data_IF_333812020546
#
_entry.id   IF_333812020546
#
_cell.length_a   1.000
_cell.length_b   1.000
_cell.length_c   1.000
_cell.angle_alpha   90.00
_cell.angle_beta   90.00
_cell.angle_gamma   90.00
#
_symmetry.space_group_name_H-M   'P 1'
#
loop_
_entity.id
_entity.type
_entity.pdbx_description
1 polymer ?
#
# COMPACT_ATOMS: atom_id res chain seq x y z
N UNK A 1 -28.02 -12.51 2.48
CA UNK A 1 -28.17 -13.67 1.61
C UNK A 1 -27.82 -14.88 2.02
N UNK A 2 -28.87 -16.04 2.04
CA UNK A 2 -29.10 -17.17 2.85
C UNK A 2 -27.63 -18.09 1.74
N UNK A 3 -26.68 -18.74 2.49
CA UNK A 3 -25.82 -19.59 2.10
C UNK A 3 -26.65 -20.84 1.59
N UNK A 4 -26.84 -21.47 0.35
CA UNK A 4 -27.30 -22.50 0.21
C UNK A 4 -26.50 -23.87 0.72
N UNK A 5 -26.78 -23.97 2.30
CA UNK A 5 -26.30 -25.20 2.76
C UNK A 5 -27.43 -26.56 3.70
N UNK A 6 -26.85 -27.36 3.11
CA UNK A 6 -27.98 -28.67 4.08
C UNK A 6 -27.95 -28.05 5.42
N UNK A 7 -29.16 -28.20 5.86
CA UNK A 7 -29.36 -28.50 7.31
C UNK A 7 -29.03 -29.68 8.01
N UNK A 8 -27.61 -29.64 8.36
CA UNK A 8 -27.42 -30.79 9.80
C UNK A 8 -26.33 -30.16 10.32
N UNK A 9 -26.58 -30.61 11.49
CA UNK A 9 -25.88 -30.67 12.91
C UNK A 9 -24.26 -30.34 12.93
N UNK A 10 -24.08 -30.86 11.91
CA UNK A 10 -22.31 -30.90 11.19
C UNK A 10 -22.12 -29.26 10.82
N UNK A 11 -22.84 -29.10 9.95
CA UNK A 11 -23.10 -27.84 8.97
C UNK A 11 -22.72 -26.64 9.80
N UNK A 12 -23.76 -26.82 10.90
CA UNK A 12 -24.17 -25.69 11.57
C UNK A 12 -22.78 -25.29 12.70
N UNK A 13 -22.52 -26.45 13.07
CA UNK A 13 -21.08 -26.53 13.95
C UNK A 13 -19.84 -25.89 13.21
N UNK A 14 -19.95 -26.48 11.97
CA UNK A 14 -19.18 -25.51 10.98
C UNK A 14 -19.76 -23.84 10.84
N UNK A 15 -20.56 -24.21 10.58
CA UNK A 15 -20.51 -22.53 10.30
C UNK A 15 -20.45 -21.49 11.29
N UNK A 16 -20.82 -22.03 13.37
CA UNK A 16 -20.87 -21.41 13.91
C UNK A 16 -19.14 -21.11 14.02
N UNK A 17 -18.15 -22.49 14.01
CA UNK A 17 -16.94 -22.28 13.69
C UNK A 17 -16.18 -21.15 12.79
N UNK A 18 -16.68 -20.75 11.62
CA UNK A 18 -16.45 -20.06 10.48
C UNK A 18 -17.00 -18.45 11.68
N UNK A 19 -17.96 -18.63 11.94
CA UNK A 19 -18.17 -17.17 12.45
C UNK A 19 -17.44 -16.97 13.66
N UNK A 20 -17.01 -17.35 14.25
CA UNK A 20 -15.82 -17.50 15.05
C UNK A 20 -14.88 -16.47 14.36
N UNK A 21 -14.26 -17.31 13.80
CA UNK A 21 -12.91 -16.63 12.77
C UNK A 21 -13.20 -15.59 11.83
N UNK A 22 -14.50 -15.44 11.76
CA UNK A 22 -15.15 -14.14 10.95
C UNK A 22 -14.75 -13.25 11.73
N UNK A 23 -15.62 -12.97 12.66
CA UNK A 23 -15.49 -12.39 13.98
C UNK A 23 -13.96 -11.65 14.23
N UNK A 24 -13.27 -12.82 15.13
CA UNK A 24 -11.88 -12.49 15.17
C UNK A 24 -10.47 -12.05 13.80
N UNK A 25 -11.23 -12.06 12.48
CA UNK A 25 -10.67 -11.55 11.32
C UNK A 25 -10.91 -10.19 11.16
N UNK A 26 -12.50 -9.92 11.79
CA UNK A 26 -12.69 -8.84 11.22
C UNK A 26 -11.86 -7.79 11.78
N UNK A 27 -11.87 -8.16 13.79
CA UNK A 27 -11.21 -6.97 14.75
C UNK A 27 -9.25 -6.78 13.99
N UNK A 28 -8.56 -8.34 13.93
CA UNK A 28 -7.82 -8.31 13.60
C UNK A 28 -6.75 -7.12 12.42
N UNK A 29 -7.94 -7.31 11.21
CA UNK A 29 -8.22 -6.61 9.90
C UNK A 29 -8.22 -5.21 10.31
N UNK A 30 -9.05 -4.51 11.00
CA UNK A 30 -9.64 -3.33 11.59
C UNK A 30 -8.59 -2.63 12.17
N UNK A 31 -8.01 -3.34 13.37
CA UNK A 31 -6.46 -2.73 13.99
C UNK A 31 -5.47 -3.08 12.47
N UNK A 32 -5.21 -3.94 12.03
CA UNK A 32 -3.79 -3.70 10.95
C UNK A 32 -4.51 -2.58 10.14
N UNK A 33 -5.89 -2.31 9.51
CA UNK A 33 -5.94 -0.64 8.92
C UNK A 33 -5.72 0.16 9.88
N UNK A 34 -5.78 0.15 10.73
CA UNK A 34 -6.05 1.65 11.52
C UNK A 34 -4.68 1.99 12.09
N UNK A 35 -3.94 0.97 12.03
CA UNK A 35 -2.14 1.10 12.46
C UNK A 35 -1.39 1.23 10.70
N UNK A 36 -2.19 0.87 10.03
CA UNK A 36 -1.65 1.77 8.40
C UNK A 36 -1.78 3.14 7.97
N UNK A 37 -3.07 3.46 8.39
CA UNK A 37 -3.80 4.75 8.18
C UNK A 37 -2.67 5.71 8.80
N UNK A 38 -2.44 5.12 10.52
CA UNK A 38 -1.11 6.44 11.00
C UNK A 38 -0.16 6.09 10.49
N UNK A 39 0.74 5.25 9.93
CA UNK A 39 2.34 4.94 9.11
C UNK A 39 1.78 6.18 8.04
N UNK A 40 0.74 5.85 7.09
CA UNK A 40 0.62 6.36 5.81
C UNK A 40 0.27 7.81 6.16
N UNK A 41 -0.29 8.43 6.79
CA UNK A 41 -0.85 10.11 7.28
C UNK A 41 0.96 10.50 7.72
N UNK A 42 1.41 9.79 8.71
CA UNK A 42 3.06 10.21 8.89
C UNK A 42 4.06 10.68 7.26
N UNK A 43 3.53 9.03 6.63
CA UNK A 43 4.59 9.08 5.13
C UNK A 43 3.95 10.17 4.44
N UNK A 44 3.33 11.06 4.59
CA UNK A 44 2.30 11.78 3.65
C UNK A 44 2.85 12.95 3.98
N UNK A 45 2.43 13.42 5.35
CA UNK A 45 3.23 14.66 5.36
C UNK A 45 4.65 14.67 5.26
N UNK A 46 5.11 13.79 5.56
CA UNK A 46 7.10 13.78 5.20
C UNK A 46 6.76 14.30 3.70
N UNK A 47 6.22 13.04 3.18
CA UNK A 47 6.63 13.54 1.40
C UNK A 47 6.63 15.10 1.09
N UNK A 48 4.75 15.48 1.46
CA UNK A 48 4.89 16.89 1.09
C UNK A 48 5.82 17.84 1.21
N UNK A 49 6.65 17.72 2.64
CA UNK A 49 7.66 18.39 2.81
C UNK A 49 9.01 18.38 2.37
N UNK A 50 9.57 17.28 1.98
CA UNK A 50 9.97 16.69 1.22
C UNK A 50 10.31 17.08 -0.46
N UNK A 51 8.73 17.48 -0.87
CA UNK A 51 8.64 17.81 -2.50
C UNK A 51 8.76 19.23 -2.41
N UNK A 52 8.24 20.23 -1.06
CA UNK A 52 8.25 21.52 -1.20
C UNK A 52 9.91 21.94 -1.66
N UNK A 53 10.79 21.13 -0.11
CA UNK A 53 11.82 21.54 -0.40
C UNK A 53 12.81 20.76 -1.89
N UNK A 54 12.42 19.88 -2.33
CA UNK A 54 13.17 19.90 -4.15
C UNK A 54 12.73 20.85 -4.54
N UNK A 55 10.86 21.42 -4.49
CA UNK A 55 10.25 22.05 -5.18
C UNK A 55 11.05 23.34 -5.50
N UNK A 56 11.92 23.92 -4.40
CA UNK A 56 12.38 24.69 -4.16
C UNK A 56 13.68 25.15 -4.24
N UNK A 57 14.57 24.24 -4.27
CA UNK A 57 16.14 23.77 -4.93
C UNK A 57 15.89 23.77 -5.93
N UNK A 58 14.68 23.16 -6.70
CA UNK A 58 14.97 22.90 -8.11
C UNK A 58 14.80 24.02 -8.87
N UNK A 59 13.72 24.91 -8.69
CA UNK A 59 13.58 26.48 -8.97
C UNK A 59 14.89 27.62 -9.08
N UNK A 60 15.91 27.42 -7.97
CA UNK A 60 17.41 27.94 -7.71
C UNK A 60 18.17 27.14 -8.60
N UNK A 61 18.27 26.00 -9.02
CA UNK A 61 18.89 25.33 -9.97
C UNK A 61 18.57 25.79 -11.60
N UNK A 62 17.52 25.65 -11.78
CA UNK A 62 17.14 26.36 -12.78
C UNK A 62 17.15 28.00 -13.20
N UNK A 63 16.71 28.26 -12.07
CA UNK A 63 17.89 29.98 -12.57
C UNK A 63 19.24 30.13 -12.49
N UNK A 64 20.14 29.54 -11.62
CA UNK A 64 21.43 29.50 -11.97
C UNK A 64 21.84 28.79 -13.25
N UNK A 65 21.31 28.19 -13.75
CA UNK A 65 21.62 26.94 -15.27
C UNK A 65 20.72 28.13 -16.50
N UNK A 66 19.74 28.49 -16.00
CA UNK A 66 19.20 29.46 -17.22
C UNK A 66 20.26 31.06 -17.33
N UNK A 67 21.06 31.51 -16.13
CA UNK A 67 21.94 32.65 -16.35
C UNK A 67 23.31 32.04 -16.90
N UNK A 68 24.03 30.60 -16.53
CA UNK A 68 24.88 30.17 -16.94
C UNK A 68 24.55 30.03 -18.68
N UNK A 69 23.89 29.45 -19.21
CA UNK A 69 23.39 29.49 -20.17
C UNK A 69 23.29 30.77 -21.05
N UNK A 70 23.23 31.49 -20.11
CA UNK A 70 23.14 32.97 -21.17
C UNK A 70 24.70 33.33 -21.30
N UNK A 71 25.41 32.95 -20.13
CA UNK A 71 26.96 33.60 -20.48
C UNK A 71 27.58 32.94 -21.38
N UNK A 72 27.20 31.52 -21.91
CA UNK A 72 27.92 30.42 -23.08
C UNK A 72 27.21 30.30 -24.76
N UNK A 73 27.30 30.17 -25.31
CA UNK A 73 27.15 30.10 -26.42
C UNK A 73 26.46 28.60 -26.34
N UNK A 74 25.52 28.86 -27.22
CA UNK A 74 24.63 26.87 -27.28
C UNK A 74 25.84 26.05 -27.54
N UNK A 75 26.50 25.91 -28.77
CA UNK A 75 27.47 24.76 -29.52
C UNK A 75 28.23 24.23 -28.14
N UNK A 76 29.03 25.70 -27.40
CA UNK A 76 30.19 25.27 -26.21
C UNK A 76 29.27 24.57 -25.09
N UNK A 77 28.26 24.87 -24.36
CA UNK A 77 27.26 24.01 -23.72
C UNK A 77 27.00 22.89 -24.25
N UNK A 78 26.85 22.44 -25.43
CA UNK A 78 26.23 21.34 -25.70
C UNK A 78 27.10 20.36 -26.28
N UNK A 79 28.45 20.78 -26.41
CA UNK A 79 29.73 20.32 -26.42
C UNK A 79 30.35 19.79 -25.06
N UNK A 80 30.06 20.06 -23.76
CA UNK A 80 30.21 20.43 -22.19
C UNK A 80 30.11 19.22 -21.74
N UNK A 81 28.00 18.77 -22.43
CA UNK A 81 27.41 18.28 -21.40
C UNK A 81 27.31 16.80 -22.27
N UNK A 82 27.93 16.55 -23.74
CA UNK A 82 27.77 15.33 -24.40
C UNK A 82 28.46 14.27 -24.28
N UNK A 83 29.52 14.13 -22.93
CA UNK A 83 30.29 13.11 -22.91
C UNK A 83 30.56 13.20 -21.02
N UNK A 84 29.28 12.75 -20.67
CA UNK A 84 29.55 12.80 -19.27
C UNK A 84 30.55 11.54 -18.77
N UNK A 85 31.59 11.96 -18.24
CA UNK A 85 32.46 11.07 -17.20
C UNK A 85 31.60 10.42 -16.05
N UNK A 86 30.81 10.82 -15.65
CA UNK A 86 29.86 10.30 -14.05
C UNK A 86 28.95 8.99 -14.16
N UNK A 87 29.58 8.15 -13.25
CA UNK A 87 28.58 6.97 -13.64
C UNK A 87 27.78 6.97 -12.46
N UNK A 88 26.51 7.18 -12.87
CA UNK A 88 25.64 6.80 -11.10
C UNK A 88 25.25 5.34 -12.00
N UNK A 89 24.90 4.84 -10.26
CA UNK A 89 24.27 3.39 -10.17
C UNK A 89 23.04 3.74 -8.81
N UNK A 90 22.15 3.26 -9.00
CA UNK A 90 20.96 2.81 -8.32
C UNK A 90 21.09 1.72 -7.66
N UNK A 91 21.28 1.24 -5.99
CA UNK A 91 20.67 0.50 -5.70
C UNK A 91 19.63 0.11 -5.26
N UNK A 92 18.22 -0.66 -5.66
CA UNK A 92 16.87 -0.70 -4.98
C UNK A 92 16.96 -1.96 -4.12
N UNK A 93 16.99 -1.68 -2.80
CA UNK A 93 16.36 -2.77 -1.81
C UNK A 93 15.09 -2.33 -1.37
N UNK A 94 14.42 -3.47 -0.50
CA UNK A 94 12.95 -3.32 -0.10
C UNK A 94 13.00 -3.51 1.59
N UNK A 95 11.89 -2.35 1.99
CA UNK A 95 12.03 -2.46 3.11
C UNK A 95 10.54 -3.35 4.22
N UNK A 96 10.22 -3.99 4.44
CA UNK A 96 9.02 -4.41 5.17
C UNK A 96 8.33 -3.66 6.35
N UNK A 97 7.15 -2.53 5.65
CA UNK A 97 6.38 -2.11 6.68
C UNK A 97 4.88 -3.18 6.78
N UNK A 98 4.25 -3.32 7.95
CA UNK A 98 3.38 -4.15 8.23
C UNK A 98 2.91 -4.45 7.19
N UNK A 99 3.75 -5.76 6.54
CA UNK A 99 3.67 -6.36 5.18
C UNK A 99 3.59 -5.72 3.96
N UNK A 100 3.63 -4.89 3.74
CA UNK A 100 3.90 -3.75 2.77
C UNK A 100 5.54 -3.71 2.31
N UNK A 101 5.90 -3.85 1.21
CA UNK A 101 7.23 -4.06 0.62
C UNK A 101 7.48 -2.90 0.05
N UNK A 102 8.23 -1.96 0.45
CA UNK A 102 8.52 -0.49 -0.28
C UNK A 102 9.91 -0.55 -0.50
N UNK A 103 9.96 0.03 -1.64
CA UNK A 103 11.42 -0.13 -2.35
C UNK A 103 12.44 1.21 -1.44
N UNK A 104 13.31 0.68 -1.40
CA UNK A 104 14.52 1.94 -0.51
C UNK A 104 15.53 2.20 -1.93
N UNK A 105 16.03 3.11 -2.26
CA UNK A 105 16.98 3.68 -3.18
C UNK A 105 17.85 4.23 -2.68
N UNK A 106 19.66 3.32 -3.00
CA UNK A 106 20.77 3.84 -2.48
C UNK A 106 21.12 4.16 -4.00
N UNK A 107 21.89 5.58 -3.51
CA UNK A 107 22.29 6.33 -4.90
C UNK A 107 24.05 6.18 -4.40
N UNK A 108 24.63 5.64 -5.80
CA UNK A 108 25.91 5.46 -5.98
C UNK A 108 26.52 5.92 -7.06
N UNK A 109 27.36 6.91 -6.89
CA UNK A 109 27.98 8.06 -8.00
C UNK A 109 29.64 8.01 -7.57
N UNK A 110 29.78 7.29 -9.27
CA UNK A 110 31.25 6.79 -9.38
C UNK A 110 32.20 8.13 -10.05
N UNK A 111 33.03 8.62 -10.24
CA UNK A 111 33.68 9.43 -10.81
C UNK A 111 33.60 10.84 -10.37
N UNK A 112 33.90 11.69 -11.62
CA UNK A 112 33.94 13.25 -11.56
C UNK A 112 32.69 13.93 -12.36
N UNK A 113 31.88 14.77 -11.54
CA UNK A 113 30.25 15.38 -12.45
C UNK A 113 31.25 16.30 -13.53
N UNK A 114 32.73 16.97 -13.40
CA UNK A 114 33.01 17.94 -14.15
C UNK A 114 33.63 16.96 -15.55
N UNK A 115 33.35 17.36 -16.78
CA UNK A 115 33.25 16.39 -17.87
C UNK A 115 33.87 16.81 -19.14
N UNK A 116 34.48 18.84 -18.77
CA UNK A 116 34.63 19.85 -20.14
C UNK A 116 35.53 20.49 -19.27
N UNK A 117 36.26 21.56 -20.23
CA UNK A 117 37.70 21.92 -19.84
C UNK A 117 37.31 23.44 -19.67
N UNK A 118 37.95 23.89 -18.95
CA UNK A 118 37.89 25.17 -18.43
C UNK A 118 38.19 26.72 -19.64
N UNK A 119 38.26 26.13 -20.28
CA UNK A 119 38.98 26.91 -21.33
C UNK A 119 37.61 28.20 -22.14
N UNK A 120 36.24 27.09 -22.41
CA UNK A 120 35.13 27.74 -23.13
C UNK A 120 33.99 27.67 -21.87
N UNK A 121 34.50 27.34 -20.38
CA UNK A 121 33.00 26.98 -19.46
C UNK A 121 32.92 28.36 -18.17
N UNK A 122 31.87 28.57 -18.07
CA UNK A 122 31.76 29.40 -16.63
C UNK A 122 31.76 28.84 -15.23
N UNK A 123 32.03 29.50 -14.16
CA UNK A 123 31.99 29.19 -12.48
C UNK A 123 30.36 29.04 -12.53
N UNK A 124 29.66 29.42 -13.60
CA UNK A 124 28.33 29.60 -13.38
C UNK A 124 27.75 27.94 -13.27
N UNK A 125 28.33 27.68 -14.75
CA UNK A 125 27.87 26.47 -14.93
C UNK A 125 28.36 25.29 -13.78
N UNK A 126 29.85 25.77 -13.60
CA UNK A 126 29.93 24.50 -12.23
C UNK A 126 29.40 24.42 -10.99
N UNK A 127 28.83 25.67 -10.88
CA UNK A 127 27.88 25.94 -9.32
C UNK A 127 26.38 25.20 -10.06
N UNK A 128 25.85 25.26 -11.25
CA UNK A 128 24.64 24.61 -11.58
C UNK A 128 25.17 23.04 -11.10
N UNK A 129 25.85 22.43 -12.45
CA UNK A 129 25.98 20.87 -12.19
C UNK A 129 26.16 20.60 -10.72
N UNK A 130 27.24 21.09 -9.75
CA UNK A 130 27.08 20.95 -8.24
C UNK A 130 25.49 20.89 -7.31
N UNK A 131 25.04 21.77 -7.41
CA UNK A 131 23.19 21.41 -7.23
C UNK A 131 22.53 20.88 -7.77
N UNK A 132 22.68 20.30 -9.45
CA UNK A 132 21.56 19.25 -9.61
C UNK A 132 22.18 18.07 -9.17
N UNK A 133 23.63 17.65 -8.99
CA UNK A 133 23.75 16.50 -8.17
C UNK A 133 23.57 15.92 -7.07
N UNK A 134 23.46 17.27 -6.18
CA UNK A 134 22.68 17.37 -4.76
C UNK A 134 21.25 17.23 -5.06
N UNK A 135 20.34 17.69 -6.30
CA UNK A 135 19.46 17.48 -6.34
C UNK A 135 18.99 16.21 -6.71
N UNK A 136 19.98 15.22 -7.13
CA UNK A 136 19.24 14.61 -7.86
C UNK A 136 19.54 13.31 -6.63
N UNK A 137 19.56 13.26 -5.59
CA UNK A 137 19.72 12.60 -4.23
C UNK A 137 18.30 12.85 -3.30
N UNK A 138 17.84 14.32 -3.92
CA UNK A 138 16.37 14.34 -3.07
C UNK A 138 15.55 13.91 -3.80
N UNK A 139 15.50 14.01 -5.36
CA UNK A 139 14.53 13.18 -6.52
C UNK A 139 14.57 11.97 -5.70
N UNK A 140 15.67 11.29 -5.67
CA UNK A 140 15.21 9.95 -5.43
C UNK A 140 14.67 9.52 -3.93
N UNK A 141 15.10 10.46 -2.71
CA UNK A 141 14.04 10.62 -2.01
C UNK A 141 12.99 10.73 -1.76
N UNK A 142 12.34 11.40 -2.70
CA UNK A 142 11.14 11.91 -2.91
C UNK A 142 10.25 11.19 -3.68
N UNK A 143 11.04 10.17 -4.99
CA UNK A 143 10.46 9.05 -4.94
C UNK A 143 10.38 8.02 -4.55
N UNK A 144 11.29 7.38 -3.42
CA UNK A 144 11.13 6.54 -2.55
C UNK A 144 9.72 6.58 -1.98
N UNK A 145 9.24 7.63 -1.21
CA UNK A 145 8.66 7.83 -0.34
C UNK A 145 7.33 8.19 -1.57
N UNK A 146 6.78 8.38 -2.41
CA UNK A 146 5.81 8.47 -3.55
C UNK A 146 5.46 7.24 -3.71
N UNK A 147 6.41 6.52 -3.98
CA UNK A 147 6.22 4.89 -4.19
C UNK A 147 5.76 3.89 -3.06
N UNK A 148 6.31 4.47 -1.89
CA UNK A 148 6.14 4.22 -0.67
C UNK A 148 4.33 4.44 -0.02
N UNK A 149 4.25 5.54 -0.29
CA UNK A 149 2.86 6.03 -0.18
C UNK A 149 1.91 5.65 -0.80
N UNK A 150 2.00 5.45 -2.16
CA UNK A 150 0.99 4.75 -3.12
C UNK A 150 1.05 3.30 -2.63
N UNK A 151 2.30 2.41 -2.71
CA UNK A 151 1.39 1.25 -2.19
C UNK A 151 0.55 1.17 -0.71
N UNK A 152 1.25 2.03 0.17
CA UNK A 152 0.51 2.22 0.72
C UNK A 152 -0.97 1.81 1.03
N UNK A 153 -1.40 2.94 -0.21
CA UNK A 153 -2.48 3.41 -0.19
C UNK A 153 -3.06 2.47 -0.94
N UNK A 154 -2.93 1.72 -1.73
CA UNK A 154 -3.70 0.40 -1.98
C UNK A 154 -3.48 -0.55 -1.00
N UNK A 155 -2.43 -0.70 -0.37
CA UNK A 155 -2.76 -1.72 0.71
C UNK A 155 -3.86 -1.30 1.99
N UNK A 156 -4.38 -0.33 2.22
CA UNK A 156 -5.16 0.37 2.89
C UNK A 156 -6.95 0.63 2.31
N UNK A 157 -6.83 0.29 0.94
CA UNK A 157 -7.84 0.09 0.08
C UNK A 157 -8.73 -1.21 0.04
N UNK A 158 -7.18 -2.08 -0.12
CA UNK A 158 -7.93 -3.75 -0.31
C UNK A 158 -7.98 -4.44 1.29
N UNK A 159 -7.36 -3.85 2.43
CA UNK A 159 -7.79 -4.20 3.39
C UNK A 159 -9.10 -3.22 3.82
N UNK A 160 -9.32 -2.02 3.81
CA UNK A 160 -10.79 -1.63 3.92
C UNK A 160 -12.03 -2.55 3.11
N UNK A 161 -11.70 -2.86 1.85
CA UNK A 161 -12.41 -3.82 1.23
C UNK A 161 -12.89 -5.31 2.40
N UNK A 162 -12.15 -5.68 2.19
CA UNK A 162 -12.08 -6.76 3.34
C UNK A 162 -12.63 -6.86 4.36
N UNK A 163 -12.29 -5.61 5.03
CA UNK A 163 -13.02 -5.09 6.55
C UNK A 163 -14.67 -4.96 6.02
N UNK A 164 -15.08 -4.22 5.38
CA UNK A 164 -16.16 -4.19 4.72
C UNK A 164 -16.91 -5.48 4.48
N UNK A 165 -16.73 -6.35 3.97
CA UNK A 165 -17.03 -7.85 3.03
C UNK A 165 -17.37 -8.36 4.31
N UNK A 166 -16.35 -8.34 5.37
CA UNK A 166 -16.53 -8.97 6.31
C UNK A 166 -18.09 -8.56 7.14
N UNK A 167 -17.55 -7.35 7.65
CA UNK A 167 -18.82 -7.09 8.56
C UNK A 167 -20.21 -6.40 7.91
N UNK A 168 -20.39 -6.24 6.15
CA UNK A 168 -22.06 -5.79 5.52
C UNK A 168 -22.14 -7.69 4.91
N UNK A 169 -21.32 -8.08 4.51
CA UNK A 169 -21.97 -9.67 3.71
C UNK A 169 -21.93 -10.64 4.76
N UNK A 170 -20.23 -11.10 5.18
CA UNK A 170 -19.64 -12.29 5.54
C UNK A 170 -20.90 -12.90 7.04
N UNK A 171 -20.18 -11.74 7.52
CA UNK A 171 -21.05 -11.89 9.34
C UNK A 171 -22.09 -12.21 9.37
N UNK A 172 -23.53 -11.17 8.77
CA UNK A 172 -24.56 -10.95 8.75
C UNK A 172 -25.11 -12.20 7.84
N UNK A 173 -24.38 -12.70 6.75
CA UNK A 173 -24.93 -13.85 6.27
C UNK A 173 -24.58 -15.31 6.45
N UNK A 174 -24.03 -15.49 7.32
CA UNK A 174 -23.51 -16.46 8.41
C UNK A 174 -24.69 -16.74 9.66
N UNK A 175 -24.89 -15.49 10.27
CA UNK A 175 -25.75 -15.14 11.43
C UNK A 175 -27.21 -15.87 11.09
N UNK A 176 -27.59 -15.36 9.77
CA UNK A 176 -28.73 -15.34 9.13
C UNK A 176 -28.84 -16.99 8.81
N UNK A 177 -27.58 -17.64 7.90
CA UNK A 177 -27.57 -19.28 7.34
C UNK A 177 -27.85 -20.25 9.37
N UNK A 178 -26.88 -19.73 9.77
CA UNK A 178 -27.33 -20.32 11.56
C UNK A 178 -28.26 -20.49 11.80
N UNK A 179 -29.24 -19.13 11.96
CA UNK A 179 -30.55 -18.83 12.25
C UNK A 179 -31.47 -19.77 11.67
N UNK A 180 -31.48 -20.23 10.26
CA UNK A 180 -32.37 -20.99 9.75
C UNK A 180 -31.89 -22.03 9.67
N UNK A 181 -30.61 -22.44 9.53
CA UNK A 181 -30.63 -23.98 10.11
C UNK A 181 -31.22 -24.05 11.67
N UNK A 182 -31.16 -23.80 11.88
CA UNK A 182 -31.27 -24.04 13.98
C UNK A 182 -33.06 -23.90 13.74
N UNK A 183 -33.53 -23.12 13.23
CA UNK A 183 -35.24 -23.20 13.09
C UNK A 183 -35.81 -24.81 12.18
N UNK A 184 -35.05 -25.13 11.25
CA UNK A 184 -35.51 -26.05 10.76
C UNK A 184 -34.85 -27.41 11.43
N UNK A 185 -33.35 -27.64 12.30
CA UNK A 185 -33.27 -28.66 12.93
C UNK A 185 -34.65 -28.88 13.94
N UNK A 186 -34.43 -27.44 14.54
CA UNK A 186 -35.70 -27.59 15.48
C UNK A 186 -36.99 -28.16 15.41
N UNK A 187 -37.57 -27.46 13.95
CA UNK A 187 -39.03 -28.21 13.32
C UNK A 187 -38.56 -29.40 13.01
N UNK A 188 -38.09 -30.38 12.74
CA UNK A 188 -37.95 -31.98 12.32
C UNK A 188 -37.65 -32.27 14.08
N UNK A 189 -37.04 -31.48 14.77
CA UNK A 189 -37.14 -32.46 16.09
C UNK A 189 -38.41 -32.41 16.62
N UNK A 190 -39.30 -31.01 16.75
CA UNK A 190 -40.39 -31.51 17.00
C UNK A 190 -41.17 -32.18 16.14
N UNK A 191 -41.40 -32.27 14.68
CA UNK A 191 -41.93 -33.61 13.85
C UNK A 191 -41.54 -34.59 14.39
N UNK A 192 -40.42 -35.46 14.81
CA UNK A 192 -39.85 -36.60 14.95
C UNK A 192 -40.68 -36.58 16.77
N UNK A 193 -40.67 -35.82 17.46
CA UNK A 193 -41.55 -36.30 18.81
C UNK A 193 -42.73 -36.48 18.82
N UNK A 194 -43.28 -35.79 17.71
CA UNK A 194 -44.29 -35.90 17.63
C UNK A 194 -44.57 -37.18 17.17
N UNK A 195 -44.35 -37.60 16.40
CA UNK A 195 -44.39 -38.82 15.60
C UNK A 195 -44.43 -39.71 16.47
N UNK A 196 -43.51 -39.86 17.54
CA UNK A 196 -42.94 -41.14 18.51
C UNK A 196 -43.93 -41.07 19.65
N UNK A 197 -45.31 -39.89 19.80
CA UNK A 197 -46.03 -39.34 20.79
C UNK A 197 -47.40 -40.73 20.47
N UNK A 198 -47.29 -40.37 18.93
CA UNK A 198 -48.56 -41.18 18.12
C UNK A 198 -48.26 -42.62 17.88
N UNK A 199 -47.24 -42.83 18.21
CA UNK A 199 -46.48 -44.40 17.89
C UNK A 199 -47.09 -44.99 19.31
N UNK A 200 -46.20 -44.39 20.67
CA UNK A 200 -46.71 -44.64 21.81
C UNK A 200 -48.14 -45.02 22.11
N UNK A 201 -48.39 -44.31 21.68
CA UNK A 201 -50.32 -43.87 22.29
C UNK A 201 -50.97 -44.97 21.58
N UNK A 202 -51.00 -45.91 20.06
CA UNK A 202 -50.95 -46.66 19.60
C UNK A 202 -50.82 -47.76 20.13
N UNK A 203 -49.62 -48.32 20.59
CA UNK A 203 -48.91 -49.08 21.05
C UNK A 203 -49.65 -49.23 23.05
N UNK A 204 -49.61 -48.28 23.57
CA UNK A 204 -50.96 -48.77 24.51
C UNK A 204 -52.15 -48.96 24.60
N UNK A 205 -52.63 -48.46 23.59
CA UNK A 205 -54.27 -49.07 23.10
C UNK A 205 -54.36 -50.35 22.47
#
# INVERSE_FOLDING_TARGET
MLLKVNPNRMELLRLRKRLVVAKRGYKLLKDKRDALIQVFVRLAKENDRVREELEEKLLKCYATFSNASSLISKLALEEALMFPKAKSVTEVSFKNIMSVNVPQYKFKCEGKYYSYSLVDTTAELDGALKKYHEILTLMLKVAELDKSVTLLANEIEKTRRRVNALEYVLIPDLEETIKFITMKLDEMARSTNSAIMRIKEIIRA
#
